data_IF_738016544748
#
_entry.id   IF_738016544748
#
_cell.length_a   1.000
_cell.length_b   1.000
_cell.length_c   1.000
_cell.angle_alpha   90.00
_cell.angle_beta   90.00
_cell.angle_gamma   90.00
#
_symmetry.space_group_name_H-M   'P 1'
#
loop_
_entity.id
_entity.type
_entity.pdbx_description
1 polymer ?
#
# COMPACT_ATOMS: atom_id res chain seq x y z
N UNK A 1 5.44 6.69 -35.09
CA UNK A 1 4.67 6.63 -34.03
C UNK A 1 5.69 6.91 -32.74
N UNK A 2 5.30 8.47 -32.57
CA UNK A 2 6.23 8.91 -31.18
C UNK A 2 5.17 8.82 -29.39
N UNK A 3 5.53 7.80 -28.72
CA UNK A 3 5.02 7.42 -28.02
C UNK A 3 5.97 8.24 -26.81
N UNK A 4 5.06 9.86 -26.26
CA UNK A 4 5.46 10.32 -25.29
C UNK A 4 5.00 9.65 -23.77
N UNK A 5 7.14 10.09 -23.24
CA UNK A 5 6.69 9.14 -21.72
C UNK A 5 6.30 10.76 -21.32
N UNK A 6 5.52 10.78 -19.70
CA UNK A 6 5.09 11.38 -18.65
C UNK A 6 5.44 11.00 -17.19
N UNK A 7 5.77 11.32 -16.53
CA UNK A 7 5.50 10.96 -15.18
C UNK A 7 4.91 10.92 -14.73
N UNK A 8 4.46 10.17 -13.32
CA UNK A 8 3.22 9.38 -13.21
C UNK A 8 2.98 11.04 -12.44
N UNK A 9 1.83 11.07 -12.73
CA UNK A 9 0.49 12.20 -11.87
C UNK A 9 -0.20 11.49 -11.03
N UNK A 10 -0.84 12.00 -9.89
CA UNK A 10 -1.28 11.18 -8.66
C UNK A 10 -3.03 11.74 -9.05
N UNK A 11 -3.39 10.86 -9.68
CA UNK A 11 -5.07 11.04 -10.03
C UNK A 11 -6.14 10.76 -9.04
N UNK A 12 -6.97 11.54 -8.80
CA UNK A 12 -8.17 10.99 -7.98
C UNK A 12 -9.29 10.30 -8.76
N UNK A 13 -10.23 9.84 -7.69
CA UNK A 13 -11.23 9.34 -8.70
C UNK A 13 -11.62 7.83 -9.49
N UNK A 14 -10.74 7.31 -9.17
CA UNK A 14 -10.58 5.91 -10.14
C UNK A 14 -11.61 5.64 -9.20
N UNK A 15 -12.47 4.94 -10.36
CA UNK A 15 -13.71 3.47 -10.30
C UNK A 15 -13.18 1.84 -10.56
N UNK A 16 -13.38 1.07 -10.49
CA UNK A 16 -13.88 0.87 -9.03
C UNK A 16 -12.72 1.57 -7.85
N UNK A 17 -13.15 1.64 -6.41
CA UNK A 17 -12.41 1.88 -5.39
C UNK A 17 -13.51 2.03 -3.92
N UNK A 18 -13.31 1.06 -3.19
CA UNK A 18 -11.65 0.41 -3.16
C UNK A 18 -12.12 -0.98 -3.50
N UNK A 19 -10.82 -1.89 -3.93
CA UNK A 19 -10.34 -3.23 -4.55
C UNK A 19 -9.37 -3.44 -3.36
N UNK A 20 -9.74 -5.07 -3.53
CA UNK A 20 -9.01 -5.87 -2.16
C UNK A 20 -7.90 -6.07 -3.11
N UNK A 21 -6.86 -5.56 -3.01
CA UNK A 21 -5.65 -5.85 -3.63
C UNK A 21 -5.11 -7.44 -4.44
N UNK A 22 -4.24 -7.77 -5.31
CA UNK A 22 -4.55 -8.69 -5.61
C UNK A 22 -3.60 -10.14 -4.54
N UNK A 23 -2.30 -9.58 -3.44
CA UNK A 23 -1.46 -9.39 -2.79
C UNK A 23 -1.93 -10.02 -1.53
N UNK A 24 -3.45 -8.94 -1.49
CA UNK A 24 -4.18 -9.54 0.06
C UNK A 24 -4.76 -10.73 0.34
N UNK A 25 -3.63 -11.54 1.25
CA UNK A 25 -4.23 -12.89 2.11
C UNK A 25 -6.05 -13.19 1.48
N UNK A 26 -6.41 -14.17 1.91
CA UNK A 26 -7.55 -14.58 1.76
C UNK A 26 -7.69 -16.08 2.64
N UNK A 27 -9.16 -15.57 3.27
CA UNK A 27 -9.63 -17.09 4.05
C UNK A 27 -9.99 -17.84 3.40
N UNK A 28 -10.69 -19.01 3.88
CA UNK A 28 -10.68 -18.98 5.47
C UNK A 28 -9.54 -19.31 6.09
N UNK A 29 -9.63 -19.00 7.19
CA UNK A 29 -8.27 -19.48 8.13
C UNK A 29 -8.34 -21.05 8.62
N UNK A 30 -7.14 -21.30 8.30
CA UNK A 30 -6.65 -22.62 8.14
C UNK A 30 -6.61 -23.38 9.31
N UNK A 31 -6.62 -22.89 10.47
CA UNK A 31 -6.10 -22.99 11.58
C UNK A 31 -7.79 -23.50 12.72
N UNK A 32 -8.49 -22.18 12.11
CA UNK A 32 -9.73 -22.09 12.42
C UNK A 32 -10.65 -22.18 11.21
N UNK A 33 -11.47 -22.88 10.56
CA UNK A 33 -12.16 -22.89 9.08
C UNK A 33 -13.18 -22.15 9.45
N UNK A 34 -14.08 -22.34 10.82
CA UNK A 34 -15.33 -21.56 11.26
C UNK A 34 -15.59 -20.62 12.04
N UNK A 35 -13.87 -19.66 11.74
CA UNK A 35 -14.09 -18.01 11.88
C UNK A 35 -13.61 -17.27 10.85
N UNK A 36 -14.59 -16.80 10.23
CA UNK A 36 -14.37 -16.28 8.59
C UNK A 36 -13.14 -15.17 8.88
N UNK A 37 -12.03 -15.24 8.41
CA UNK A 37 -11.16 -14.24 8.14
C UNK A 37 -10.78 -13.52 6.82
N UNK A 38 -9.97 -12.59 6.13
CA UNK A 38 -10.11 -11.35 7.15
C UNK A 38 -10.60 -10.47 7.73
N UNK A 39 -10.98 -9.74 8.95
CA UNK A 39 -12.18 -9.19 9.61
C UNK A 39 -12.78 -7.91 8.89
N UNK A 40 -11.93 -7.13 8.26
CA UNK A 40 -11.63 -5.94 8.01
C UNK A 40 -11.40 -5.76 6.56
N UNK A 41 -11.69 -4.30 5.95
CA UNK A 41 -10.55 -3.90 5.12
C UNK A 41 -10.43 -2.22 5.07
N UNK A 42 -9.13 -2.05 4.71
CA UNK A 42 -8.70 -0.80 4.86
C UNK A 42 -7.35 -0.21 3.89
N UNK A 43 -7.28 0.41 3.38
CA UNK A 43 -6.47 0.91 2.18
C UNK A 43 -4.83 0.71 2.84
N UNK A 44 -4.46 0.63 1.71
CA UNK A 44 -2.57 -0.49 1.82
C UNK A 44 -2.13 -0.62 0.59
N UNK A 45 -2.65 0.07 -0.23
CA UNK A 45 -1.68 0.06 -1.83
C UNK A 45 -1.63 1.70 -2.21
N UNK A 46 -0.14 1.98 -2.23
CA UNK A 46 -0.06 3.31 -2.16
C UNK A 46 0.13 4.25 -1.21
N UNK A 47 0.32 3.79 -0.18
CA UNK A 47 0.11 4.51 0.89
C UNK A 47 1.37 5.39 1.22
N UNK A 48 1.09 6.99 1.43
CA UNK A 48 2.71 7.47 1.82
C UNK A 48 2.88 7.65 3.24
N UNK A 49 3.57 7.01 3.46
CA UNK A 49 4.23 6.79 5.20
C UNK A 49 5.48 7.83 5.09
N UNK A 50 6.19 7.91 6.51
CA UNK A 50 7.17 8.01 6.66
C UNK A 50 8.18 6.65 6.67
N UNK A 51 9.19 7.59 6.39
CA UNK A 51 10.37 6.23 6.37
C UNK A 51 11.61 6.57 7.06
N UNK A 52 12.72 6.18 6.84
CA UNK A 52 14.21 6.06 7.50
C UNK A 52 14.70 7.05 6.48
N UNK A 53 15.54 8.47 6.96
CA UNK A 53 15.65 9.26 5.48
C UNK A 53 17.11 8.87 4.84
N UNK A 54 18.08 8.08 5.68
CA UNK A 54 19.36 7.79 4.64
C UNK A 54 19.19 6.41 4.51
N UNK A 55 18.26 5.86 4.47
CA UNK A 55 17.93 4.67 4.07
C UNK A 55 17.51 4.84 2.24
N UNK A 56 18.33 4.32 0.87
CA UNK A 56 17.97 4.03 -0.42
C UNK A 56 16.49 3.56 -0.19
N UNK A 57 15.68 4.15 -0.75
CA UNK A 57 14.19 3.68 -1.18
C UNK A 57 13.95 3.72 -2.52
N UNK A 58 14.86 4.15 -3.41
CA UNK A 58 14.77 3.52 -5.02
C UNK A 58 16.05 4.15 -5.50
N UNK A 59 16.70 3.08 -6.35
CA UNK A 59 17.40 3.65 -7.27
C UNK A 59 17.18 3.52 -8.71
N UNK A 60 17.69 4.85 -9.29
CA UNK A 60 17.82 5.31 -10.81
C UNK A 60 19.00 5.35 -11.29
N UNK A 61 19.47 4.29 -12.67
CA UNK A 61 20.60 4.22 -12.67
C UNK A 61 21.30 4.18 -11.46
N UNK A 62 22.82 5.00 -11.79
CA UNK A 62 23.40 5.10 -10.44
C UNK A 62 23.49 6.15 -9.18
N UNK A 63 21.54 6.88 -8.67
CA UNK A 63 22.12 7.13 -7.79
C UNK A 63 20.74 6.68 -6.71
N UNK A 64 21.05 6.82 -5.96
CA UNK A 64 20.50 6.22 -4.55
C UNK A 64 19.55 7.30 -4.10
N UNK A 65 18.65 7.53 -4.04
CA UNK A 65 17.54 7.69 -3.70
C UNK A 65 16.72 8.06 -2.37
N UNK A 66 17.00 8.59 -1.39
CA UNK A 66 16.50 9.03 -0.19
C UNK A 66 15.70 9.88 -0.25
N UNK A 67 14.56 9.68 0.97
CA UNK A 67 13.47 10.49 1.10
C UNK A 67 12.85 10.37 2.81
N UNK A 68 12.14 11.26 3.00
CA UNK A 68 11.35 11.39 4.48
C UNK A 68 10.34 10.49 4.29
N UNK A 69 9.94 10.36 2.86
CA UNK A 69 8.50 9.88 3.14
C UNK A 69 7.84 8.91 1.64
N UNK A 70 7.81 7.70 2.07
CA UNK A 70 7.79 7.28 0.68
C UNK A 70 6.17 6.05 0.56
N UNK A 71 5.98 5.91 -0.74
CA UNK A 71 4.54 4.62 -1.11
C UNK A 71 5.09 3.34 -0.70
N UNK A 72 4.20 2.64 -0.18
CA UNK A 72 4.09 1.42 0.04
C UNK A 72 3.04 0.83 -0.01
N UNK A 73 2.79 -0.43 -0.46
CA UNK A 73 1.56 -1.55 -0.59
C UNK A 73 1.97 -2.72 -0.16
N UNK A 74 1.59 -3.21 1.20
CA UNK A 74 0.85 -3.95 1.89
C UNK A 74 -0.33 -4.10 2.77
N UNK A 75 -0.83 -5.30 3.44
CA UNK A 75 -1.33 -5.61 4.39
C UNK A 75 -0.97 -4.65 5.86
N UNK A 76 0.56 -4.85 6.04
CA UNK A 76 1.39 -3.72 6.90
C UNK A 76 1.19 -2.00 7.02
N UNK A 77 0.36 -1.61 5.69
CA UNK A 77 0.15 -0.08 5.39
C UNK A 77 -1.71 -0.89 5.98
N UNK A 78 -2.26 -1.40 5.54
CA UNK A 78 -3.45 -1.52 5.61
C UNK A 78 -3.79 -1.97 7.56
N UNK A 79 -3.35 -2.58 8.27
CA UNK A 79 -3.08 -2.85 9.68
C UNK A 79 -3.12 -1.41 10.51
N UNK A 80 -2.03 -0.51 10.30
CA UNK A 80 -2.46 0.89 11.20
C UNK A 80 -3.51 1.66 11.02
N UNK A 81 -3.84 1.70 9.92
CA UNK A 81 -5.34 2.51 9.70
C UNK A 81 -6.57 1.96 10.65
N UNK A 82 -6.56 0.55 10.60
CA UNK A 82 -7.20 -0.05 11.27
C UNK A 82 -7.26 0.70 12.92
N UNK A 83 -5.98 -0.04 13.41
CA UNK A 83 -5.38 0.42 14.54
C UNK A 83 -5.65 2.12 14.86
N UNK A 84 -5.17 2.68 14.38
CA UNK A 84 -5.39 4.08 14.36
C UNK A 84 -6.99 4.45 14.56
N UNK A 85 -8.18 4.08 13.90
CA UNK A 85 -9.52 4.10 14.24
C UNK A 85 -9.87 3.72 15.39
N UNK A 86 -9.45 2.17 15.82
CA UNK A 86 -9.46 1.31 16.89
C UNK A 86 -9.22 2.64 18.42
N UNK A 87 -7.95 2.90 17.98
CA UNK A 87 -7.88 3.73 19.26
C UNK A 87 -8.30 5.22 19.50
N UNK A 88 -9.01 5.71 18.35
CA UNK A 88 -9.96 7.20 18.54
C UNK A 88 -11.28 7.32 18.89
#
# INVERSE_FOLDING_TARGET
>A
MLKRMKFVLTEFGTKPAPQVASFSSRGPDPISPGILKPDILAPGVDVLAAVVPNIPYMEIGNYDLVTDYALYSGTSMAAPHVAGVAAY
#
